data_IF_270640709145
#
_entry.id   IF_270640709145
#
_cell.length_a   1.000
_cell.length_b   1.000
_cell.length_c   1.000
_cell.angle_alpha   90.00
_cell.angle_beta   90.00
_cell.angle_gamma   90.00
#
_symmetry.space_group_name_H-M   'P 1'
#
loop_
_entity.id
_entity.type
_entity.pdbx_description
1 polymer ?
#
# COMPACT_ATOMS: atom_id res chain seq x y z
N UNK A 1 -26.00 -11.64 17.30
CA UNK A 1 -24.45 -11.94 17.92
C UNK A 1 -24.23 -11.45 18.94
N UNK A 2 -24.13 -10.10 19.76
CA UNK A 2 -24.08 -9.43 20.75
C UNK A 2 -24.54 -10.23 21.45
N UNK A 3 -25.81 -10.16 21.61
CA UNK A 3 -26.52 -10.82 22.72
C UNK A 3 -25.88 -12.22 23.38
N UNK A 4 -25.47 -13.13 22.57
CA UNK A 4 -25.21 -14.56 22.20
C UNK A 4 -23.84 -14.42 23.40
N UNK A 5 -23.21 -13.45 23.65
CA UNK A 5 -21.38 -13.25 24.16
C UNK A 5 -21.92 -12.57 25.30
N UNK A 6 -22.67 -11.54 25.49
CA UNK A 6 -22.66 -10.60 27.03
C UNK A 6 -24.55 -10.69 27.57
N UNK A 7 -25.08 -11.81 27.50
CA UNK A 7 -26.07 -11.85 28.11
C UNK A 7 -26.36 -11.39 29.16
N UNK A 8 -27.04 -10.41 29.02
CA UNK A 8 -27.40 -9.25 30.04
C UNK A 8 -27.82 -7.84 29.36
N UNK A 9 -29.12 -7.24 29.76
CA UNK A 9 -29.15 -5.69 29.82
C UNK A 9 -28.03 -5.01 29.63
N UNK A 10 -27.45 -4.69 28.80
CA UNK A 10 -26.56 -3.84 28.26
C UNK A 10 -27.55 -2.02 28.31
N UNK A 11 -26.81 -1.62 29.20
CA UNK A 11 -27.11 0.41 29.16
C UNK A 11 -26.99 0.43 27.71
N UNK A 12 -28.40 1.39 27.30
CA UNK A 12 -28.06 1.93 26.17
C UNK A 12 -26.78 2.98 26.14
N UNK A 13 -25.90 3.14 26.70
CA UNK A 13 -25.04 3.77 27.11
C UNK A 13 -23.84 2.86 28.03
N UNK A 14 -22.58 3.02 27.75
CA UNK A 14 -21.59 2.85 28.22
C UNK A 14 -21.59 3.82 29.03
N UNK A 15 -21.09 3.50 30.56
CA UNK A 15 -20.71 4.49 31.39
C UNK A 15 -19.77 5.55 31.06
N UNK A 16 -20.05 6.58 31.12
CA UNK A 16 -18.95 7.51 30.89
C UNK A 16 -17.46 7.38 31.82
N UNK A 17 -16.51 7.23 31.34
CA UNK A 17 -15.37 7.22 31.54
C UNK A 17 -14.11 7.99 31.18
N UNK A 18 -14.44 9.32 32.49
CA UNK A 18 -13.29 10.20 32.01
C UNK A 18 -12.08 10.30 31.74
N UNK A 19 -11.71 9.34 32.39
CA UNK A 19 -10.10 8.53 32.37
C UNK A 19 -9.73 8.36 31.07
N UNK A 20 -10.58 7.41 30.10
CA UNK A 20 -10.74 6.81 29.29
C UNK A 20 -10.78 7.60 28.11
N UNK A 21 -11.26 8.75 28.34
CA UNK A 21 -11.59 9.47 27.39
C UNK A 21 -10.19 10.79 27.46
N UNK A 22 -9.99 10.82 28.62
CA UNK A 22 -8.74 11.98 29.02
C UNK A 22 -7.34 11.17 27.73
N UNK A 23 -7.16 9.57 28.37
CA UNK A 23 -6.26 8.82 27.57
C UNK A 23 -6.61 8.80 25.88
N UNK A 24 -7.45 8.58 25.80
CA UNK A 24 -8.06 8.78 24.11
C UNK A 24 -7.59 10.29 23.56
N UNK A 25 -7.69 11.08 24.03
CA UNK A 25 -7.66 12.72 23.61
C UNK A 25 -6.38 12.84 23.50
N UNK A 26 -5.11 12.57 24.58
CA UNK A 26 -3.66 12.07 24.55
C UNK A 26 -3.25 11.17 23.32
N UNK A 27 -3.94 10.34 23.06
CA UNK A 27 -3.54 9.18 22.40
C UNK A 27 -3.88 10.27 20.93
N UNK A 28 -4.93 10.49 20.21
CA UNK A 28 -5.29 11.62 19.61
C UNK A 28 -4.21 13.08 19.25
N UNK A 29 -4.05 13.51 19.85
CA UNK A 29 -2.66 14.23 20.24
C UNK A 29 -1.97 14.22 19.98
N UNK A 30 -1.11 13.18 20.76
CA UNK A 30 0.26 12.75 20.17
C UNK A 30 0.36 11.84 18.56
N UNK A 31 -0.81 11.24 18.20
CA UNK A 31 -0.94 10.86 16.82
C UNK A 31 -0.79 12.09 16.11
N UNK A 32 -1.48 12.93 16.13
CA UNK A 32 -1.83 14.58 15.16
C UNK A 32 -0.53 15.33 15.41
N UNK A 33 0.21 14.75 16.27
CA UNK A 33 1.27 15.75 16.34
C UNK A 33 2.86 15.12 15.80
N UNK A 34 2.32 13.99 15.20
CA UNK A 34 3.42 12.91 14.65
C UNK A 34 2.95 13.18 13.36
N UNK A 35 3.34 14.86 12.71
CA UNK A 35 3.73 15.58 11.91
C UNK A 35 5.34 16.07 11.67
N UNK A 36 5.72 14.56 11.80
CA UNK A 36 7.41 15.07 11.50
C UNK A 36 7.72 15.70 10.30
N UNK A 37 8.58 17.00 10.33
CA UNK A 37 8.67 17.45 9.07
C UNK A 37 9.29 16.39 8.14
N UNK A 38 9.31 16.51 7.22
CA UNK A 38 9.72 15.76 6.04
C UNK A 38 11.11 15.80 6.42
N UNK A 39 11.62 14.45 6.31
CA UNK A 39 13.35 14.66 6.80
C UNK A 39 14.15 14.83 5.10
N UNK A 40 15.40 15.35 4.97
CA UNK A 40 15.68 15.85 3.53
C UNK A 40 16.52 14.24 3.06
N UNK A 41 16.67 14.99 2.00
CA UNK A 41 17.17 13.27 0.81
C UNK A 41 18.44 13.03 1.51
N UNK A 42 18.71 11.76 2.25
CA UNK A 42 19.89 11.88 2.52
C UNK A 42 21.23 11.20 1.84
N UNK A 43 22.40 10.87 2.33
CA UNK A 43 23.39 10.53 1.27
C UNK A 43 23.21 8.95 1.16
N UNK A 44 22.09 8.08 2.03
CA UNK A 44 21.46 6.86 1.53
C UNK A 44 20.77 6.63 0.37
N UNK A 45 20.43 7.53 -0.15
CA UNK A 45 19.29 7.90 -1.49
C UNK A 45 20.44 7.23 -2.53
N UNK A 46 22.00 7.78 -2.64
CA UNK A 46 22.54 7.87 -3.80
C UNK A 46 22.56 6.70 -4.78
N UNK A 47 22.58 5.31 -3.75
CA UNK A 47 22.93 3.80 -4.31
C UNK A 47 21.28 3.65 -5.09
N UNK A 48 20.51 4.42 -4.96
CA UNK A 48 18.93 4.03 -6.15
C UNK A 48 19.09 5.51 -6.74
N UNK A 49 19.59 6.46 -6.78
CA UNK A 49 19.34 7.53 -7.81
C UNK A 49 20.01 7.18 -9.22
N UNK A 50 18.91 7.87 -10.44
CA UNK A 50 19.83 7.24 -11.52
C UNK A 50 19.84 6.01 -12.15
N UNK A 51 19.23 4.98 -11.24
CA UNK A 51 19.31 3.60 -11.53
C UNK A 51 17.90 3.45 -12.06
N UNK A 52 18.09 2.39 -13.28
CA UNK A 52 16.23 1.51 -13.37
C UNK A 52 16.83 0.26 -12.90
N UNK A 53 15.58 -0.31 -12.46
CA UNK A 53 14.82 -1.82 -12.83
C UNK A 53 14.31 -1.86 -13.94
N UNK A 54 14.78 -2.67 -14.78
CA UNK A 54 13.75 -3.10 -16.09
C UNK A 54 13.53 -4.39 -15.99
N UNK A 55 12.54 -4.49 -15.94
CA UNK A 55 11.60 -5.95 -15.95
C UNK A 55 11.04 -6.51 -17.25
N UNK A 56 12.83 -7.10 -17.03
CA UNK A 56 12.91 -8.16 -18.09
C UNK A 56 12.12 -9.78 -18.15
N UNK A 57 11.87 -10.07 -16.66
CA UNK A 57 11.19 -11.35 -15.96
C UNK A 57 10.39 -11.38 -16.40
N UNK A 58 9.41 -12.32 -17.13
CA UNK A 58 8.16 -12.64 -17.27
C UNK A 58 7.47 -12.14 -15.61
N UNK A 59 8.12 -12.97 -14.84
CA UNK A 59 7.31 -12.98 -13.60
C UNK A 59 7.53 -11.46 -12.68
N UNK A 60 7.88 -10.48 -13.06
CA UNK A 60 7.77 -9.24 -12.38
C UNK A 60 7.00 -8.74 -13.41
N UNK A 61 6.81 -8.84 -14.23
CA UNK A 61 5.83 -7.97 -15.21
C UNK A 61 4.41 -8.04 -15.58
N UNK A 62 3.82 -9.00 -14.04
CA UNK A 62 2.75 -8.87 -13.97
C UNK A 62 1.92 -8.65 -12.89
N UNK A 63 2.65 -7.62 -12.47
CA UNK A 63 2.45 -6.69 -11.15
C UNK A 63 2.53 -5.61 -11.55
N UNK A 64 0.93 -4.95 -11.55
CA UNK A 64 1.26 -3.54 -11.58
C UNK A 64 1.18 -2.73 -10.26
N UNK A 65 1.07 -1.07 -10.56
CA UNK A 65 0.90 -0.09 -9.57
C UNK A 65 0.09 -0.36 -8.18
N UNK A 66 -1.07 -0.88 -8.95
CA UNK A 66 -2.09 -0.37 -8.44
C UNK A 66 -2.32 -2.44 -7.57
N UNK A 67 -2.92 -2.31 -6.69
CA UNK A 67 -3.34 -3.81 -5.82
C UNK A 67 -4.23 -4.46 -6.57
N UNK A 68 -3.99 -5.53 -6.49
CA UNK A 68 -4.63 -6.72 -7.21
C UNK A 68 -6.45 -6.46 -6.79
N UNK A 69 -6.42 -6.17 -5.31
CA UNK A 69 -7.84 -6.34 -4.94
C UNK A 69 -8.32 -5.20 -5.65
N UNK A 70 -7.97 -3.87 -5.69
CA UNK A 70 -8.52 -2.39 -6.27
C UNK A 70 -8.72 -3.09 -7.94
N UNK A 71 -7.51 -3.15 -8.49
CA UNK A 71 -7.81 -4.07 -10.14
C UNK A 71 -8.94 -4.60 -10.30
N UNK A 72 -8.85 -5.79 -9.19
CA UNK A 72 -10.41 -6.98 -9.66
C UNK A 72 -11.88 -5.56 -9.22
N UNK A 73 -11.89 -5.47 -8.03
CA UNK A 73 -13.00 -4.54 -7.52
C UNK A 73 -13.21 -3.15 -8.57
N UNK A 74 -12.53 -2.83 -9.36
CA UNK A 74 -12.27 -1.68 -10.64
C UNK A 74 -13.13 -2.27 -11.77
N UNK A 75 -12.65 -3.69 -12.38
CA UNK A 75 -12.33 -4.39 -13.19
C UNK A 75 -11.31 -4.00 -14.27
N UNK A 76 -10.05 -3.05 -13.32
CA UNK A 76 -9.30 -2.03 -14.19
C UNK A 76 -7.90 -3.00 -13.98
N UNK A 77 -7.35 -3.82 -14.86
CA UNK A 77 -6.03 -4.32 -14.75
C UNK A 77 -5.28 -3.82 -15.48
N UNK A 78 -3.94 -3.63 -14.70
CA UNK A 78 -2.78 -3.21 -15.50
C UNK A 78 -1.85 -3.96 -16.57
N UNK A 79 -1.07 -3.08 -17.22
CA UNK A 79 -0.26 -4.07 -18.37
C UNK A 79 0.92 -4.42 -18.01
N UNK A 80 1.00 -4.34 -17.14
CA UNK A 80 2.56 -4.87 -16.26
C UNK A 80 3.43 -4.16 -16.31
N UNK A 81 4.56 -4.27 -15.51
CA UNK A 81 5.03 -3.43 -15.02
C UNK A 81 6.59 -3.64 -16.16
N UNK A 82 7.10 -2.44 -16.38
CA UNK A 82 8.44 -2.18 -17.88
C UNK A 82 8.88 -1.74 -16.77
N UNK A 83 9.65 -1.01 -15.82
CA UNK A 83 10.54 -0.79 -15.23
C UNK A 83 10.42 0.34 -14.02
N UNK A 84 10.99 0.37 -12.79
CA UNK A 84 10.94 1.17 -11.53
C UNK A 84 12.51 1.83 -11.68
N UNK A 85 12.22 3.54 -11.42
CA UNK A 85 13.36 3.88 -11.31
C UNK A 85 12.98 5.04 -10.10
N UNK A 86 14.00 5.64 -9.36
CA UNK A 86 13.85 6.83 -8.39
C UNK A 86 14.67 7.73 -8.94
N UNK A 87 14.09 9.16 -9.25
CA UNK A 87 14.38 10.12 -9.23
C UNK A 87 14.32 11.23 -7.85
N UNK A 88 15.13 12.55 -7.91
CA UNK A 88 14.74 13.56 -7.16
C UNK A 88 14.50 15.07 -8.00
N UNK A 89 13.31 14.86 -6.84
CA UNK A 89 12.01 16.47 -7.32
C UNK A 89 11.74 17.52 -6.32
N UNK A 90 12.45 18.57 -6.24
CA UNK A 90 12.26 19.48 -5.34
C UNK A 90 12.86 18.55 -3.89
N UNK A 91 13.94 18.32 -3.97
CA UNK A 91 14.82 17.73 -2.75
C UNK A 91 14.02 16.62 -2.31
N UNK A 92 13.30 15.79 -2.72
CA UNK A 92 12.46 14.45 -2.44
C UNK A 92 12.64 13.39 -2.98
N UNK A 93 12.36 12.10 -3.03
CA UNK A 93 12.43 11.21 -3.67
C UNK A 93 11.24 11.34 -4.90
N UNK A 94 11.50 11.00 -6.03
CA UNK A 94 10.21 10.48 -6.83
C UNK A 94 10.53 8.87 -7.46
N UNK A 95 9.04 8.22 -7.17
CA UNK A 95 9.20 7.04 -7.34
C UNK A 95 8.35 7.25 -9.30
N UNK A 96 9.08 6.75 -10.33
CA UNK A 96 8.73 6.48 -10.91
C UNK A 96 8.87 5.07 -11.68
N UNK A 97 7.18 4.88 -11.64
CA UNK A 97 7.05 3.37 -12.10
C UNK A 97 6.16 3.05 -13.74
N UNK A 98 6.76 2.25 -14.72
CA UNK A 98 6.47 2.69 -16.01
C UNK A 98 5.60 0.97 -16.06
N UNK A 99 4.51 1.30 -16.88
CA UNK A 99 3.76 -0.09 -17.24
C UNK A 99 4.00 0.05 -18.62
N UNK A 100 3.25 -0.75 -19.40
CA UNK A 100 3.40 -0.78 -21.04
C UNK A 100 2.75 0.72 -21.34
N UNK A 101 2.13 0.96 -21.07
CA UNK A 101 0.93 1.86 -21.67
C UNK A 101 0.88 2.82 -20.54
N UNK A 102 1.40 3.18 -19.42
CA UNK A 102 1.15 4.20 -18.60
C UNK A 102 2.46 4.69 -17.96
N UNK A 103 2.93 5.44 -17.14
CA UNK A 103 3.90 6.07 -16.17
C UNK A 103 3.11 7.04 -15.09
N UNK A 104 3.63 6.12 -14.30
CA UNK A 104 3.15 6.54 -13.04
C UNK A 104 4.06 7.99 -12.37
N UNK A 105 4.10 8.83 -12.14
CA UNK A 105 4.87 9.28 -11.25
C UNK A 105 4.61 9.91 -9.50
N UNK A 106 5.24 9.31 -8.53
CA UNK A 106 4.88 9.35 -7.35
C UNK A 106 6.03 10.19 -6.90
N UNK A 107 5.75 11.38 -5.63
CA UNK A 107 6.55 11.88 -4.67
C UNK A 107 6.56 10.92 -3.76
N UNK A 108 7.67 10.43 -3.31
CA UNK A 108 7.73 9.73 -1.37
C UNK A 108 8.51 10.67 -0.89
N UNK A 109 7.91 10.72 0.20
CA UNK A 109 7.73 11.50 1.50
C UNK A 109 8.37 10.67 2.09
N UNK A 110 9.87 11.01 2.80
CA UNK A 110 10.49 10.86 3.99
C UNK A 110 10.36 11.37 5.33
N UNK A 111 10.01 10.11 5.95
CA UNK A 111 9.34 10.88 7.31
C UNK A 111 8.06 11.09 7.55
N UNK A 112 7.53 11.96 6.57
CA UNK A 112 5.70 11.57 6.53
C UNK A 112 5.22 11.31 4.94
N UNK A 113 4.31 10.73 5.08
CA UNK A 113 3.65 10.48 4.04
C UNK A 113 3.66 11.27 2.85
N UNK A 114 4.13 12.03 1.45
CA UNK A 114 3.11 12.61 0.23
C UNK A 114 2.08 12.29 0.10
N UNK A 115 0.95 12.67 -0.44
CA UNK A 115 -0.55 12.37 -0.37
C UNK A 115 -0.52 13.28 -2.12
N UNK A 116 -0.96 12.10 -2.97
CA UNK A 116 -0.71 12.64 -4.65
C UNK A 116 -2.10 11.82 -4.82
N UNK A 117 -2.43 12.17 -6.50
CA UNK A 117 -3.29 11.02 -7.40
C UNK A 117 -2.82 10.40 -8.01
N UNK A 118 -3.12 9.12 -8.67
CA UNK A 118 -3.25 8.12 -8.84
C UNK A 118 -4.01 8.39 -9.98
N UNK A 119 -4.26 8.52 -10.75
CA UNK A 119 -5.04 8.45 -12.14
C UNK A 119 -4.53 6.74 -13.39
N UNK A 120 -5.29 5.49 -13.25
CA UNK A 120 -5.22 4.36 -13.54
C UNK A 120 -6.64 4.37 -14.33
N UNK A 121 -6.36 4.41 -15.74
CA UNK A 121 -6.92 4.04 -16.72
C UNK A 121 -8.68 4.71 -16.50
N UNK A 122 -8.19 6.15 -15.93
CA UNK A 122 -9.63 7.03 -15.72
C UNK A 122 -10.24 6.99 -14.53
N UNK A 123 -9.79 5.90 -13.67
CA UNK A 123 -9.98 5.72 -12.23
C UNK A 123 -9.23 6.53 -11.56
N UNK A 124 -9.30 7.65 -10.37
CA UNK A 124 -8.70 8.31 -9.47
C UNK A 124 -8.42 7.62 -7.99
N UNK A 125 -7.19 7.31 -7.71
CA UNK A 125 -6.74 7.38 -6.35
C UNK A 125 -5.87 8.38 -5.52
N UNK A 126 -6.18 8.20 -4.35
CA UNK A 126 -5.96 9.30 -3.54
C UNK A 126 -4.76 8.38 -2.45
N UNK A 127 -3.46 8.55 -2.85
CA UNK A 127 -2.38 7.58 -2.71
C UNK A 127 -1.54 8.26 -1.24
N UNK A 128 -0.66 7.55 -0.80
CA UNK A 128 -0.42 8.16 0.48
C UNK A 128 1.17 7.88 0.22
N UNK A 129 2.45 8.21 -0.10
CA UNK A 129 3.73 7.31 -0.53
C UNK A 129 4.50 7.57 0.74
N UNK A 130 4.98 6.98 0.99
CA UNK A 130 6.01 7.23 2.28
C UNK A 130 7.41 6.12 1.51
N UNK A 131 8.37 6.45 2.48
CA UNK A 131 9.75 6.07 1.99
C UNK A 131 11.05 6.15 2.99
N UNK A 132 11.48 4.91 3.18
CA UNK A 132 12.73 5.27 3.95
C UNK A 132 13.98 3.95 3.62
N UNK A 133 15.32 4.51 3.76
CA UNK A 133 16.49 4.11 3.35
C UNK A 133 16.64 3.11 4.67
N UNK A 134 16.86 1.95 4.26
CA UNK A 134 17.57 1.34 5.27
C UNK A 134 18.18 0.06 5.06
N UNK A 135 18.48 -1.01 5.53
CA UNK A 135 19.43 -2.47 5.24
C UNK A 135 18.74 -3.40 5.44
N UNK A 136 18.77 -4.91 4.33
CA UNK A 136 18.78 -6.14 4.71
C UNK A 136 19.26 -7.17 5.47
N UNK A 137 19.04 -7.69 5.86
CA UNK A 137 19.63 -8.93 6.71
C UNK A 137 20.99 -8.99 6.07
N UNK A 138 21.12 -9.09 4.93
CA UNK A 138 22.73 -8.77 4.52
C UNK A 138 23.50 -7.72 4.61
N UNK A 139 23.33 -6.69 5.05
CA UNK A 139 23.65 -5.46 5.13
C UNK A 139 23.51 -4.62 3.42
N UNK A 140 22.70 -4.80 2.44
CA UNK A 140 22.55 -4.43 1.62
C UNK A 140 21.84 -3.02 1.68
N UNK A 141 22.10 -1.94 1.14
CA UNK A 141 21.11 -0.69 1.16
C UNK A 141 19.59 -1.39 0.07
N UNK A 142 18.93 -0.59 1.05
CA UNK A 142 17.09 -0.85 0.62
C UNK A 142 16.18 0.14 0.63
N UNK A 143 15.88 1.17 -0.52
CA UNK A 143 14.90 1.94 -0.32
C UNK A 143 13.56 1.11 -0.26
N UNK A 144 12.71 1.51 0.93
CA UNK A 144 11.46 0.76 1.34
C UNK A 144 10.39 1.90 0.95
N UNK A 145 9.50 1.09 0.26
CA UNK A 145 8.36 2.42 -0.18
C UNK A 145 7.35 1.85 -0.07
N UNK A 146 6.71 2.57 0.71
CA UNK A 146 4.95 2.20 1.40
C UNK A 146 3.94 2.87 0.22
N UNK A 147 2.83 2.72 -0.39
CA UNK A 147 1.78 3.00 -1.50
C UNK A 147 0.73 2.66 -0.53
N UNK A 148 -0.18 3.74 0.26
CA UNK A 148 -1.10 3.32 1.27
C UNK A 148 -2.28 4.47 -0.06
N UNK A 149 -3.37 3.38 -0.44
CA UNK A 149 -4.62 3.94 -1.22
C UNK A 149 -5.65 3.93 -0.21
N UNK A 150 -5.75 5.76 -0.25
CA UNK A 150 -6.69 6.03 1.00
C UNK A 150 -8.05 5.61 0.77
N UNK A 151 -8.87 5.40 -0.12
CA UNK A 151 -10.13 5.23 -0.42
C UNK A 151 -10.17 3.53 0.08
N UNK A 152 -9.15 2.42 0.28
CA UNK A 152 -9.40 1.46 0.48
C UNK A 152 -8.26 0.95 1.77
N UNK A 153 -8.40 -0.64 2.27
CA UNK A 153 -7.09 -0.93 3.30
C UNK A 153 -6.04 -1.09 2.22
N UNK A 154 -6.25 -1.04 1.52
CA UNK A 154 -4.69 -1.54 0.68
C UNK A 154 -3.69 -1.07 0.13
N UNK A 155 -2.35 -1.52 1.05
CA UNK A 155 -0.80 -0.78 0.58
C UNK A 155 -0.31 -1.98 -0.49
N UNK A 156 0.54 -1.04 -1.23
CA UNK A 156 1.86 -1.66 -2.04
C UNK A 156 2.98 -1.49 -0.98
N UNK A 157 3.48 -2.56 -1.39
CA UNK A 157 5.12 -2.27 -0.62
C UNK A 157 5.70 -2.66 -1.61
N UNK A 158 6.97 -1.83 -1.74
CA UNK A 158 7.88 -1.64 -2.93
C UNK A 158 9.11 -1.82 -2.23
N UNK A 159 10.04 -2.80 -2.31
CA UNK A 159 11.55 -3.00 -1.83
C UNK A 159 12.59 -2.92 -2.66
N UNK A 160 13.47 -1.62 -3.52
CA UNK A 160 14.34 -1.89 -3.83
C UNK A 160 16.00 -1.88 -3.52
N UNK A 161 16.29 -2.68 -3.39
CA UNK A 161 17.69 -3.50 -2.94
C UNK A 161 18.60 -3.43 -3.50
N UNK A 162 19.88 -2.68 -3.36
CA UNK A 162 20.88 -2.70 -3.81
C UNK A 162 21.83 -3.60 -4.17
N UNK A 163 22.29 -4.29 -5.32
CA UNK A 163 23.44 -5.48 -5.26
C UNK A 163 24.51 -5.16 -6.16
N UNK A 164 25.24 -5.81 -6.11
CA UNK A 164 26.30 -5.72 -7.02
C UNK A 164 26.12 -5.96 -8.51
N UNK A 165 25.13 -6.45 -8.81
CA UNK A 165 24.75 -7.17 -10.12
C UNK A 165 23.72 -5.47 -10.60
N UNK A 166 23.28 -4.76 -9.57
CA UNK A 166 21.81 -4.25 -9.90
C UNK A 166 21.08 -4.03 -9.28
N UNK A 167 20.05 -3.53 -9.24
CA UNK A 167 18.30 -3.69 -8.08
C UNK A 167 17.83 -4.69 -8.31
N UNK A 168 17.76 -5.18 -7.37
CA UNK A 168 16.45 -6.17 -7.39
C UNK A 168 15.16 -5.56 -6.86
N UNK A 169 14.10 -6.03 -7.04
CA UNK A 169 12.91 -5.67 -6.61
C UNK A 169 12.05 -6.52 -6.64
N UNK A 170 11.18 -6.53 -4.88
CA UNK A 170 10.55 -7.12 -4.32
C UNK A 170 9.50 -6.27 -4.12
N UNK A 171 7.99 -6.67 -4.33
CA UNK A 171 6.92 -6.08 -4.43
C UNK A 171 5.89 -7.25 -3.18
N UNK A 172 5.43 -6.37 -2.43
CA UNK A 172 3.92 -6.91 -1.50
C UNK A 172 2.71 -5.96 -1.82
N UNK A 173 1.47 -7.10 -1.53
CA UNK A 173 0.25 -5.85 -1.14
C UNK A 173 -0.43 -6.53 0.05
N UNK A 174 -0.67 -5.66 0.79
CA UNK A 174 -2.15 -5.99 2.15
C UNK A 174 -3.32 -5.18 1.89
N UNK A 175 -4.23 -5.94 1.33
CA UNK A 175 -4.53 -7.54 1.83
C UNK A 175 -3.85 -8.37 0.93
N UNK A 176 -3.12 -9.70 1.20
CA UNK A 176 -2.31 -10.06 0.02
C UNK A 176 -2.99 -11.14 -0.83
N UNK A 177 -2.85 -11.24 -2.22
CA UNK A 177 -3.11 -12.01 -2.60
C UNK A 177 -3.75 -13.24 -2.86
N UNK A 178 -3.07 -14.24 -2.10
CA UNK A 178 -4.27 -15.64 -2.03
C UNK A 178 -5.13 -15.22 -0.55
N UNK A 179 -5.00 -14.13 0.37
CA UNK A 179 -6.48 -14.10 1.22
C UNK A 179 -7.37 -12.95 -0.33
N UNK A 180 -7.29 -12.66 -0.89
CA UNK A 180 -8.51 -11.79 -2.28
C UNK A 180 -8.63 -12.84 -2.68
N UNK A 181 -8.61 -14.41 -2.89
CA UNK A 181 -8.35 -15.40 -3.87
C UNK A 181 -9.55 -16.10 -3.53
N UNK A 182 -9.01 -16.49 -1.38
CA UNK A 182 -10.28 -17.30 -0.86
C UNK A 182 -11.25 -15.96 -0.56
N UNK A 183 -11.31 -15.36 -0.18
CA UNK A 183 -12.35 -14.22 -0.49
C UNK A 183 -13.52 -14.12 -1.36
N UNK A 184 -12.91 -14.14 -2.38
CA UNK A 184 -13.46 -14.04 -3.55
C UNK A 184 -14.26 -15.81 -4.01
N UNK A 185 -13.49 -16.76 -4.08
CA UNK A 185 -14.13 -18.20 -3.83
C UNK A 185 -15.19 -18.29 -3.00
N UNK A 186 -14.93 -17.71 -1.57
CA UNK A 186 -15.65 -18.17 -0.94
C UNK A 186 -17.27 -17.08 -1.61
N UNK A 187 -17.20 -15.64 -1.59
CA UNK A 187 -17.83 -15.21 -2.08
C UNK A 187 -19.03 -15.90 -3.51
N UNK A 188 -18.08 -16.23 -4.36
CA UNK A 188 -18.50 -17.11 -5.63
C UNK A 188 -19.59 -18.60 -5.68
N UNK A 189 -18.75 -19.42 -4.68
CA UNK A 189 -19.25 -20.55 -3.84
C UNK A 189 -20.76 -20.27 -2.98
N UNK A 190 -21.07 -18.77 -2.71
CA UNK A 190 -22.16 -18.61 -1.94
C UNK A 190 -23.25 -18.12 -2.61
N UNK A 191 -22.80 -17.59 -3.86
CA UNK A 191 -23.47 -16.83 -5.16
C UNK A 191 -24.49 -18.37 -5.97
N UNK A 192 -23.44 -18.94 -5.91
CA UNK A 192 -23.93 -20.36 -6.61
C UNK A 192 -25.05 -21.27 -6.20
N UNK A 193 -24.87 -21.41 -4.86
CA UNK A 193 -25.43 -22.07 -3.97
C UNK A 193 -27.25 -21.51 -3.52
N UNK A 194 -26.83 -19.89 -3.19
CA UNK A 194 -28.35 -19.47 -2.96
C UNK A 194 -29.45 -19.92 -3.76
N UNK A 195 -29.57 -19.92 -5.56
CA UNK A 195 -30.55 -20.46 -6.08
C UNK A 195 -31.27 -21.84 -5.79
N UNK A 196 -30.27 -22.83 -5.31
CA UNK A 196 -30.41 -24.17 -5.19
C UNK A 196 -31.80 -24.33 -3.87
N UNK A 197 -31.69 -23.46 -2.63
CA UNK A 197 -32.25 -23.57 -1.66
C UNK A 197 -33.49 -22.56 -2.12
N UNK A 198 -33.75 -22.14 -2.74
CA UNK A 198 -35.19 -21.39 -3.12
C UNK A 198 -35.88 -22.37 -3.83
N UNK A 199 -35.59 -23.35 -4.54
CA UNK A 199 -36.25 -24.53 -4.80
C UNK A 199 -36.29 -25.62 -4.77
N UNK A 200 -36.18 -25.84 -3.80
CA UNK A 200 -36.49 -26.82 -2.72
C UNK A 200 -37.15 -26.59 -1.26
#
# INVERSE_FOLDING_TARGET
IVDRYFGGDFPDFLPEDPDAYAQLQNTVTKLSSYHSAPLPLDQKAEPFLDQSFDANDPKAASVGILPVALQALHNNYASGLTSIAVSVRGGQPELIYREKDATHRLPVGLGRPEISQLNFHGNVFQVAASGRFTHDEEERPVFYIQLAFLETPSVRTIKLIRTPEGLLLRQTETPGVPYIYKKLRKAADATLYKPLLLLA
#
